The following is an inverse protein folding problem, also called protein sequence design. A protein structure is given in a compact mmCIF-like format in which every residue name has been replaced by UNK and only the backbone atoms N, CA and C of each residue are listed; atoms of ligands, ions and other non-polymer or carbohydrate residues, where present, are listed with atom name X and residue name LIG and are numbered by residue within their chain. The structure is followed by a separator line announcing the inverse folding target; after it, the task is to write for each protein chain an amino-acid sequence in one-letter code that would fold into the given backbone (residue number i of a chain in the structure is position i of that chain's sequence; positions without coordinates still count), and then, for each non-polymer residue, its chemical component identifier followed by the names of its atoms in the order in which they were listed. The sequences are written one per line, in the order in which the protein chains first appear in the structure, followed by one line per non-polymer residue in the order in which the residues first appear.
data_IF_349288505944
#
_entry.id   IF_349288505944
#
_cell.length_a   1.000
_cell.length_b   1.000
_cell.length_c   1.000
_cell.angle_alpha   90.00
_cell.angle_beta   90.00
_cell.angle_gamma   90.00
#
_symmetry.space_group_name_H-M   'P 1'
#
loop_
_entity.id
_entity.type
_entity.pdbx_description
1 polymer ?
#
# COMPACT_ATOMS: atom_id res chain seq x y z
N UNK A 1 7.05 4.71 7.35
CA UNK A 1 5.94 5.45 7.65
C UNK A 1 4.87 5.32 6.61
N UNK A 2 3.44 5.47 7.11
CA UNK A 2 2.51 5.29 6.62
C UNK A 2 1.67 6.61 6.30
N UNK A 3 0.63 6.85 4.96
CA UNK A 3 0.40 7.77 5.24
C UNK A 3 -1.34 7.21 5.03
N UNK A 4 -2.35 7.89 5.53
CA UNK A 4 -4.02 7.21 5.30
C UNK A 4 -4.38 8.28 4.60
N UNK A 5 -5.49 8.04 4.11
CA UNK A 5 -6.41 8.66 2.94
C UNK A 5 -7.98 8.45 2.92
N UNK A 6 -8.54 8.86 3.22
CA UNK A 6 -10.10 8.03 2.81
C UNK A 6 -10.26 8.87 1.42
N UNK A 7 -11.31 7.91 1.26
CA UNK A 7 -11.80 7.60 -0.04
C UNK A 7 -13.05 7.16 -0.28
N UNK A 8 -13.56 7.45 -1.63
CA UNK A 8 -14.83 6.38 -1.25
C UNK A 8 -14.34 5.66 -3.58
N UNK A 9 -14.70 4.72 -2.92
CA UNK A 9 -14.41 3.77 -3.92
C UNK A 9 -15.50 3.17 -4.95
N UNK A 10 -15.22 3.52 -6.34
CA UNK A 10 -16.26 3.32 -7.06
C UNK A 10 -15.68 1.84 -8.48
N UNK A 11 -16.26 0.22 -7.81
CA UNK A 11 -15.79 -0.90 -8.63
C UNK A 11 -16.98 -1.86 -8.88
N UNK A 12 -16.75 -2.43 -9.84
CA UNK A 12 -17.98 -3.51 -9.83
C UNK A 12 -17.70 -4.82 -9.49
N UNK A 13 -18.67 -5.08 -8.78
CA UNK A 13 -18.98 -6.63 -7.82
C UNK A 13 -20.13 -7.53 -8.51
N UNK A 14 -20.30 -8.45 -8.74
CA UNK A 14 -21.26 -9.47 -9.38
C UNK A 14 -22.04 -9.25 -10.32
N UNK A 15 -21.77 -8.01 -11.37
CA UNK A 15 -22.55 -7.52 -12.37
C UNK A 15 -23.23 -6.39 -12.01
N UNK A 16 -23.08 -6.01 -10.61
CA UNK A 16 -23.14 -4.64 -10.19
C UNK A 16 -22.57 -3.46 -9.93
N UNK A 17 -22.49 -1.80 -9.91
CA UNK A 17 -21.65 -0.83 -9.40
C UNK A 17 -21.87 -0.86 -8.01
N UNK A 18 -21.35 -0.92 -7.11
CA UNK A 18 -20.88 -0.71 -5.90
C UNK A 18 -19.76 0.76 -5.50
N UNK A 19 -20.62 0.96 -4.39
CA UNK A 19 -19.59 1.86 -3.69
C UNK A 19 -19.43 1.81 -2.19
N UNK A 20 -17.97 2.21 -1.74
CA UNK A 20 -17.40 1.84 -0.41
C UNK A 20 -16.63 3.14 -0.23
N UNK A 21 -17.26 3.19 0.91
CA UNK A 21 -15.92 3.73 2.02
C UNK A 21 -14.41 3.49 2.40
N UNK A 22 -13.50 3.67 2.01
CA UNK A 22 -12.23 3.31 2.17
C UNK A 22 -11.03 4.00 2.90
N UNK A 23 -10.19 3.34 2.70
CA UNK A 23 -9.09 3.87 3.44
C UNK A 23 -7.83 3.65 2.13
N UNK A 24 -7.14 4.10 1.64
CA UNK A 24 -6.30 3.70 0.89
C UNK A 24 -4.68 4.61 1.81
N UNK A 25 -3.60 3.16 1.78
CA UNK A 25 -2.41 3.75 2.77
C UNK A 25 -1.46 3.55 1.53
N UNK A 26 -0.27 4.75 1.70
CA UNK A 26 0.73 4.76 0.94
C UNK A 26 1.91 4.39 1.76
N UNK A 27 2.34 3.11 1.77
CA UNK A 27 3.03 2.60 2.59
C UNK A 27 4.52 2.98 1.74
N UNK A 28 5.75 3.52 2.69
CA UNK A 28 7.32 3.06 2.43
C UNK A 28 7.92 2.53 2.80
N UNK A 29 9.14 1.42 1.85
CA UNK A 29 10.34 0.32 2.30
C UNK A 29 11.15 0.31 1.50
N UNK A 30 11.84 -0.38 1.46
CA UNK A 30 12.57 -0.76 0.57
C UNK A 30 12.85 -1.34 -0.63
N UNK A 31 13.15 -0.84 -1.74
CA UNK A 31 12.60 -2.36 -3.04
C UNK A 31 12.80 -3.20 -2.67
N UNK A 32 13.83 -4.48 -1.92
CA UNK A 32 14.19 -5.40 -1.51
C UNK A 32 12.89 -6.29 -0.62
N UNK A 33 11.61 -5.03 0.31
CA UNK A 33 11.11 -6.05 0.99
C UNK A 33 9.73 -6.33 0.44
N UNK A 34 9.84 -5.66 -1.22
CA UNK A 34 8.49 -5.83 -1.66
C UNK A 34 7.50 -7.09 -1.56
N UNK A 35 8.24 -8.49 -1.59
CA UNK A 35 7.80 -9.55 -1.18
C UNK A 35 7.66 -10.13 -0.14
N UNK A 36 8.52 -9.85 0.77
CA UNK A 36 7.50 -9.90 2.39
C UNK A 36 6.82 -8.56 2.84
N UNK A 37 6.47 -7.34 2.53
CA UNK A 37 5.30 -6.21 2.72
C UNK A 37 4.21 -6.94 1.92
N UNK A 38 4.21 -7.01 0.61
CA UNK A 38 2.81 -7.86 -0.18
C UNK A 38 2.64 -8.98 0.68
N UNK A 39 3.26 -9.97 1.09
CA UNK A 39 3.01 -11.15 1.68
C UNK A 39 1.98 -11.03 2.99
N UNK A 40 2.51 -10.04 3.84
CA UNK A 40 1.93 -9.67 5.00
C UNK A 40 1.38 -8.54 4.99
N UNK A 41 0.86 -8.11 4.09
CA UNK A 41 -0.22 -6.90 3.58
C UNK A 41 -1.27 -8.54 3.31
N UNK A 42 -1.44 -9.54 2.28
CA UNK A 42 -2.24 -10.44 1.87
C UNK A 42 -2.77 -11.04 3.24
N UNK A 43 -1.92 -11.58 4.10
CA UNK A 43 -2.36 -12.15 5.42
C UNK A 43 -3.03 -11.92 6.27
N UNK A 44 -3.13 -9.94 6.04
CA UNK A 44 -3.23 -9.36 7.08
C UNK A 44 -4.91 -8.84 6.58
N UNK A 45 -5.09 -8.27 5.28
CA UNK A 45 -5.95 -7.51 4.55
C UNK A 45 -7.37 -8.15 5.40
N UNK A 46 -8.32 -7.34 5.05
CA UNK A 46 -9.69 -7.61 5.34
C UNK A 46 -10.38 -8.23 3.96
N UNK A 47 -9.68 -8.10 3.25
CA UNK A 47 -10.22 -8.39 1.73
C UNK A 47 -9.62 -9.93 1.01
N UNK A 48 -10.35 -10.26 0.21
CA UNK A 48 -10.40 -11.94 0.09
C UNK A 48 -9.08 -11.49 -1.62
N UNK A 49 -9.12 -10.24 -2.13
CA UNK A 49 -8.42 -9.93 -3.43
C UNK A 49 -7.90 -8.41 -2.77
N UNK A 50 -6.91 -8.02 -2.16
CA UNK A 50 -6.75 -6.38 -1.82
C UNK A 50 -6.30 -5.96 -3.20
N UNK A 51 -6.35 -4.20 -3.27
CA UNK A 51 -5.64 -3.66 -4.50
C UNK A 51 -3.86 -3.45 -3.70
N UNK A 52 -2.72 -4.20 -4.01
CA UNK A 52 -1.74 -3.80 -3.40
C UNK A 52 -1.09 -3.71 -4.74
N UNK A 53 -0.57 -2.38 -4.73
CA UNK A 53 0.46 -1.80 -6.22
C UNK A 53 1.84 -1.75 -5.54
N UNK A 54 2.93 -1.67 -6.16
CA UNK A 54 4.22 -1.36 -6.00
C UNK A 54 4.76 -0.19 -6.70
N UNK A 55 5.22 1.30 -6.64
CA UNK A 55 5.44 2.16 -7.11
C UNK A 55 6.83 2.78 -7.11
N UNK A 56 7.88 2.21 -7.66
CA UNK A 56 9.29 2.73 -7.97
C UNK A 56 9.35 4.45 -7.51
N UNK A 57 10.19 5.21 -6.73
CA UNK A 57 10.19 6.26 -6.66
C UNK A 57 11.78 6.98 -6.68
N UNK A 58 12.16 8.19 -6.89
CA UNK A 58 13.39 8.65 -6.24
C UNK A 58 13.07 9.52 -4.77
N UNK A 59 14.04 9.84 -4.41
CA UNK A 59 13.94 10.32 -2.92
C UNK A 59 15.15 11.47 -3.19
N UNK A 60 14.78 12.52 -1.95
CA UNK A 60 15.84 13.27 -1.43
C UNK A 60 16.82 12.38 -0.87
N UNK A 61 18.25 12.63 -0.70
CA UNK A 61 19.70 11.60 -0.21
C UNK A 61 19.25 11.74 1.36
N UNK A 62 19.18 13.21 2.43
CA UNK A 62 18.27 12.79 3.37
C UNK A 62 17.36 11.71 3.85
N UNK A 63 16.14 11.61 3.07
CA UNK A 63 15.34 10.69 3.49
C UNK A 63 15.19 9.37 2.67
N UNK A 64 15.92 9.41 2.02
CA UNK A 64 16.42 7.96 1.40
C UNK A 64 17.35 7.40 2.79
N UNK A 65 18.32 7.79 3.06
CA UNK A 65 19.06 8.01 3.97
C UNK A 65 18.87 7.36 5.52
N UNK A 66 17.50 8.06 5.84
CA UNK A 66 16.55 8.06 7.04
C UNK A 66 15.75 6.26 6.92
N UNK A 67 15.36 6.45 5.71
CA UNK A 67 14.50 5.17 5.06
C UNK A 67 15.46 4.12 5.42
N UNK A 68 17.01 4.35 5.24
CA UNK A 68 17.66 3.12 4.97
C UNK A 68 17.82 2.28 6.41
N UNK A 69 17.60 3.59 7.34
CA UNK A 69 17.99 3.22 8.69
C UNK A 69 16.90 2.25 9.80
N UNK A 70 15.50 3.27 8.97
CA UNK A 70 14.36 2.83 9.61
C UNK A 70 13.67 1.76 9.40
N UNK A 71 14.11 0.93 7.76
CA UNK A 71 13.74 0.11 7.31
C UNK A 71 14.55 -1.17 7.48
N UNK A 72 14.56 -2.17 8.15
CA UNK A 72 14.59 -3.32 7.96
C UNK A 72 14.74 -4.15 6.84
#
# INVERSE_FOLDING_TARGET
MWKLFPVNSVYWWNGKLENSKEIVSIVKTKKVNWEKVKSAVIKLHPYETPCIIKIDVKMNDDYESWINKEVK
#
